data_IF_148999544075
#
_entry.id   IF_148999544075
#
_cell.length_a   1.000
_cell.length_b   1.000
_cell.length_c   1.000
_cell.angle_alpha   90.00
_cell.angle_beta   90.00
_cell.angle_gamma   90.00
#
_symmetry.space_group_name_H-M   'P 1'
#
loop_
_entity.id
_entity.type
_entity.pdbx_description
1 polymer ?
#
# COMPACT_ATOMS: atom_id res chain seq x y z
N UNK A 1 -7.17 -12.07 -34.74
CA UNK A 1 -7.27 -11.71 -33.54
C UNK A 1 -5.93 -11.08 -33.08
N UNK A 2 -5.79 -10.09 -33.01
CA UNK A 2 -4.18 -9.47 -33.29
C UNK A 2 -4.15 -9.65 -31.56
N UNK A 3 -3.13 -9.78 -30.64
CA UNK A 3 -2.50 -10.02 -29.78
C UNK A 3 -1.35 -9.22 -29.53
N UNK A 4 -1.80 -7.78 -28.74
CA UNK A 4 -1.80 -6.44 -28.09
C UNK A 4 -1.03 -6.78 -27.61
N UNK A 5 0.46 -6.58 -28.09
CA UNK A 5 1.93 -6.97 -27.85
C UNK A 5 2.32 -5.72 -26.88
N UNK A 6 1.67 -5.95 -25.83
CA UNK A 6 2.11 -4.58 -24.62
C UNK A 6 3.89 -4.35 -24.97
N UNK A 7 3.60 -2.90 -25.27
CA UNK A 7 5.17 -2.42 -25.46
C UNK A 7 5.77 -2.23 -24.32
N UNK A 8 6.77 -2.73 -23.93
CA UNK A 8 7.97 -2.98 -22.54
C UNK A 8 8.34 -1.71 -22.54
N UNK A 9 8.02 -0.30 -23.42
CA UNK A 9 8.75 0.53 -23.58
C UNK A 9 7.65 1.90 -22.21
N UNK A 10 6.76 1.63 -21.98
CA UNK A 10 6.04 2.49 -20.56
C UNK A 10 7.35 1.98 -19.40
N UNK A 11 8.25 2.45 -19.41
CA UNK A 11 9.12 2.33 -18.07
C UNK A 11 8.70 3.59 -17.70
N UNK A 12 7.78 3.29 -16.19
CA UNK A 12 7.63 3.97 -15.03
C UNK A 12 8.37 4.78 -14.80
N UNK A 13 9.00 5.78 -15.41
CA UNK A 13 9.84 6.44 -14.59
C UNK A 13 9.74 7.11 -13.29
N UNK A 14 10.54 6.79 -12.31
CA UNK A 14 10.01 7.46 -11.07
C UNK A 14 11.73 8.44 -10.49
N UNK A 15 11.34 9.37 -10.16
CA UNK A 15 12.09 10.62 -9.32
C UNK A 15 13.43 9.58 -8.50
N UNK A 16 14.76 9.92 -8.96
CA UNK A 16 15.49 8.88 -8.33
C UNK A 16 15.95 7.82 -8.63
N UNK A 17 15.17 7.17 -9.80
CA UNK A 17 15.63 6.00 -10.55
C UNK A 17 17.21 5.95 -11.06
N UNK A 18 17.76 4.68 -10.56
CA UNK A 18 18.83 4.37 -11.48
C UNK A 18 19.12 4.61 -13.09
N UNK A 19 20.59 4.78 -13.44
CA UNK A 19 21.04 3.82 -14.44
C UNK A 19 20.49 2.26 -14.67
N UNK A 20 20.00 1.55 -15.18
CA UNK A 20 19.90 0.08 -15.76
C UNK A 20 18.78 -0.29 -13.96
N UNK A 21 18.23 0.98 -13.99
CA UNK A 21 16.88 0.71 -12.75
C UNK A 21 16.16 -0.03 -13.37
N UNK A 22 15.46 -1.36 -13.70
CA UNK A 22 13.64 -1.15 -14.37
C UNK A 22 13.10 -1.55 -13.08
N UNK A 23 11.77 -0.55 -13.52
CA UNK A 23 10.61 -1.92 -12.75
C UNK A 23 9.92 -2.79 -12.80
N UNK A 24 9.57 -3.85 -12.18
CA UNK A 24 9.29 -4.95 -12.21
C UNK A 24 7.61 -5.04 -12.36
N UNK A 25 7.58 -4.51 -10.85
CA UNK A 25 6.03 -4.43 -10.53
C UNK A 25 5.99 -3.23 -9.28
N UNK A 26 4.32 -3.02 -9.46
CA UNK A 26 3.80 -2.01 -8.30
C UNK A 26 2.76 -2.48 -7.71
N UNK A 27 2.60 -2.23 -6.29
CA UNK A 27 1.43 -2.81 -5.58
C UNK A 27 1.23 -2.06 -4.64
N UNK A 28 0.30 -2.31 -4.33
CA UNK A 28 -0.91 -1.26 -3.16
C UNK A 28 -1.39 -1.71 -1.79
N UNK A 29 -1.63 -1.45 -1.01
CA UNK A 29 -2.59 -1.46 0.30
C UNK A 29 -3.66 -1.83 -0.28
N UNK A 30 -4.82 -2.76 0.55
CA UNK A 30 -5.68 -3.13 0.02
C UNK A 30 -6.91 -2.20 0.77
N UNK A 31 -7.99 -2.07 0.15
CA UNK A 31 -8.81 -0.83 0.60
C UNK A 31 -8.99 -0.83 2.17
N UNK A 32 -9.03 -2.59 3.02
CA UNK A 32 -9.46 -2.60 4.47
C UNK A 32 -8.12 -2.05 4.97
N UNK A 33 -7.49 -1.40 4.46
CA UNK A 33 -6.64 -0.90 5.68
C UNK A 33 -6.87 1.07 5.50
N UNK A 34 -8.19 0.92 4.53
CA UNK A 34 -8.75 2.79 5.23
C UNK A 34 -9.42 2.21 6.22
N UNK A 35 -10.03 1.22 6.50
CA UNK A 35 -11.08 1.06 7.59
C UNK A 35 -11.27 2.12 8.98
N UNK A 36 -10.01 3.05 9.18
CA UNK A 36 -10.30 3.91 9.88
C UNK A 36 -11.04 5.21 9.58
N UNK A 37 -10.55 5.42 8.24
CA UNK A 37 -11.21 6.53 7.23
C UNK A 37 -12.69 6.32 7.50
N UNK A 38 -13.50 4.88 7.16
CA UNK A 38 -14.95 5.05 7.25
C UNK A 38 -15.10 5.05 8.34
N UNK A 39 -14.56 4.51 10.05
CA UNK A 39 -14.75 4.34 10.87
C UNK A 39 -14.71 6.57 11.47
N UNK A 40 -13.81 7.20 10.86
CA UNK A 40 -13.99 8.62 10.98
C UNK A 40 -15.13 9.20 10.24
N UNK A 41 -15.78 8.24 9.47
CA UNK A 41 -16.81 9.41 8.16
C UNK A 41 -17.90 8.85 9.43
N UNK A 42 -18.30 7.77 9.72
CA UNK A 42 -19.41 7.06 10.41
C UNK A 42 -19.65 7.73 12.03
N UNK A 43 -18.72 7.80 12.71
CA UNK A 43 -18.80 8.33 14.58
C UNK A 43 -19.52 9.91 14.36
N UNK A 44 -18.88 10.73 13.58
CA UNK A 44 -19.66 11.98 13.91
C UNK A 44 -21.03 12.14 13.63
N UNK A 45 -21.04 11.38 12.22
CA UNK A 45 -22.29 11.80 11.79
C UNK A 45 -23.34 10.47 12.77
N UNK A 46 -23.15 9.85 13.13
CA UNK A 46 -24.08 9.09 14.48
C UNK A 46 -23.93 9.74 15.49
N UNK A 47 -22.87 10.46 16.06
CA UNK A 47 -23.05 11.51 17.23
C UNK A 47 -23.86 12.14 16.97
N UNK A 48 -24.33 13.38 15.56
CA UNK A 48 -24.90 14.04 15.23
C UNK A 48 -26.28 14.10 14.88
N UNK A 49 -26.46 12.65 14.39
CA UNK A 49 -27.43 12.03 14.24
C UNK A 49 -28.74 11.72 15.58
N UNK A 50 -27.84 11.50 16.47
CA UNK A 50 -28.56 10.95 17.67
C UNK A 50 -29.66 12.19 18.14
N UNK A 51 -29.34 13.39 18.48
CA UNK A 51 -30.07 14.92 19.04
C UNK A 51 -31.37 14.83 18.29
N UNK A 52 -31.39 14.88 17.07
CA UNK A 52 -32.71 15.00 16.67
C UNK A 52 -33.66 13.81 16.24
N UNK A 53 -33.24 12.45 16.54
CA UNK A 53 -33.84 11.29 16.98
C UNK A 53 -34.95 11.76 18.21
N UNK A 54 -34.19 12.25 19.19
CA UNK A 54 -34.61 12.68 20.54
C UNK A 54 -35.88 13.42 20.64
N UNK A 55 -35.29 14.42 19.83
CA UNK A 55 -35.61 15.96 20.00
C UNK A 55 -36.90 16.34 19.32
N UNK A 56 -37.14 15.40 18.49
CA UNK A 56 -38.20 15.71 17.14
C UNK A 56 -38.87 16.82 16.62
N UNK A 57 -39.34 18.10 18.01
CA UNK A 57 -40.21 19.11 18.02
C UNK A 57 -39.20 20.30 17.18
N UNK A 58 -37.88 19.59 17.43
CA UNK A 58 -37.17 21.05 16.71
C UNK A 58 -36.06 20.92 15.81
N UNK A 59 -36.99 21.22 14.82
CA UNK A 59 -36.38 21.33 12.83
C UNK A 59 -35.17 21.69 12.86
N UNK A 60 -34.26 23.00 13.78
CA UNK A 60 -33.21 23.30 13.77
C UNK A 60 -31.96 21.92 13.74
N UNK A 61 -32.47 21.28 14.60
CA UNK A 61 -31.38 20.24 15.18
C UNK A 61 -31.24 19.66 13.95
N UNK A 62 -31.90 19.39 12.95
CA UNK A 62 -32.00 18.60 11.90
C UNK A 62 -30.60 18.86 10.96
N UNK A 63 -29.96 20.05 11.11
CA UNK A 63 -28.73 20.06 10.40
C UNK A 63 -27.87 20.09 11.00
N UNK A 64 -27.57 19.14 12.49
CA UNK A 64 -26.93 18.52 13.34
C UNK A 64 -26.45 17.21 12.51
N UNK A 65 -26.81 16.57 11.54
CA UNK A 65 -26.41 15.36 10.94
C UNK A 65 -25.45 15.83 9.26
N UNK A 66 -25.91 17.10 9.00
CA UNK A 66 -25.42 17.51 7.93
C UNK A 66 -24.14 18.04 8.25
N UNK A 67 -23.64 18.74 9.47
CA UNK A 67 -22.38 19.19 10.21
C UNK A 67 -21.66 18.03 10.02
N UNK A 68 -22.15 16.68 10.99
CA UNK A 68 -21.51 15.84 11.48
C UNK A 68 -20.96 14.88 10.42
N UNK A 69 -21.78 14.86 9.26
CA UNK A 69 -21.44 14.31 7.79
C UNK A 69 -20.78 14.90 7.14
N UNK A 70 -19.86 16.53 6.82
CA UNK A 70 -19.01 17.11 6.87
C UNK A 70 -17.76 16.81 7.35
N UNK A 71 -17.84 16.62 8.84
CA UNK A 71 -16.97 16.89 9.40
C UNK A 71 -16.02 15.51 9.08
N UNK A 72 -16.96 14.38 9.33
CA UNK A 72 -16.49 13.06 8.78
C UNK A 72 -16.28 13.08 7.60
N UNK A 73 -16.75 13.24 6.82
CA UNK A 73 -15.77 13.82 4.79
C UNK A 73 -14.49 14.18 5.03
N UNK A 74 -14.57 15.41 6.22
CA UNK A 74 -13.00 15.83 6.11
C UNK A 74 -11.66 14.93 6.10
N UNK A 75 -12.55 14.24 7.63
CA UNK A 75 -11.71 13.01 7.91
C UNK A 75 -11.33 12.24 7.24
N UNK A 76 -12.46 11.54 6.49
CA UNK A 76 -12.42 10.60 5.28
C UNK A 76 -11.13 10.71 4.67
N UNK A 77 -11.29 12.09 4.13
CA UNK A 77 -10.61 12.18 2.81
C UNK A 77 -8.99 12.96 3.39
N UNK A 78 -8.98 12.89 4.69
CA UNK A 78 -7.53 12.68 4.83
C UNK A 78 -6.72 11.76 4.69
N UNK A 79 -7.66 10.37 5.46
CA UNK A 79 -6.93 9.14 5.90
C UNK A 79 -7.15 8.52 4.09
N UNK A 80 -8.11 8.90 2.93
CA UNK A 80 -7.98 8.42 1.52
C UNK A 80 -7.28 9.26 1.04
N UNK A 81 -6.19 10.08 0.84
CA UNK A 81 -4.97 10.72 0.50
C UNK A 81 -3.99 10.11 0.95
N UNK A 82 -3.93 9.50 2.75
CA UNK A 82 -2.75 8.92 2.70
C UNK A 82 -2.55 7.69 2.28
N UNK A 83 -4.13 6.83 2.01
CA UNK A 83 -3.80 5.20 1.40
C UNK A 83 -3.55 5.47 0.09
N UNK A 84 -4.35 6.67 -0.58
CA UNK A 84 -3.70 6.55 -2.15
C UNK A 84 -2.49 6.69 -2.51
N UNK A 85 -1.93 7.57 -1.64
CA UNK A 85 -0.34 7.95 -2.33
C UNK A 85 0.28 6.68 -1.60
N UNK A 86 0.24 5.60 -0.97
CA UNK A 86 0.93 4.85 -0.13
C UNK A 86 1.11 3.53 -1.66
N UNK A 87 2.42 3.48 -1.85
CA UNK A 87 2.89 2.56 -3.17
C UNK A 87 4.27 1.75 -2.77
N UNK A 88 3.95 0.70 -3.18
CA UNK A 88 5.10 0.02 -3.50
C UNK A 88 5.46 -0.63 -5.04
N UNK A 89 7.14 -0.19 -4.76
CA UNK A 89 7.67 -0.08 -5.99
C UNK A 89 8.89 -0.96 -5.80
N UNK A 90 8.75 -2.23 -6.75
CA UNK A 90 9.66 -3.16 -6.91
C UNK A 90 10.56 -2.77 -8.66
N UNK A 91 11.48 -3.09 -8.43
CA UNK A 91 12.79 -2.79 -9.46
C UNK A 91 13.48 -3.90 -9.49
N UNK A 92 14.46 -4.46 -10.60
CA UNK A 92 15.16 -5.18 -10.48
C UNK A 92 16.37 -4.87 -9.31
N UNK A 93 16.33 -3.60 -8.58
CA UNK A 93 17.92 -3.86 -7.67
C UNK A 93 17.37 -3.47 -6.07
N UNK A 94 15.89 -2.91 -6.02
CA UNK A 94 15.71 -2.42 -4.91
C UNK A 94 13.87 -2.90 -4.83
N UNK A 95 13.59 -2.59 -3.63
CA UNK A 95 12.37 -2.24 -3.35
C UNK A 95 12.08 -0.97 -2.49
N UNK A 96 11.38 0.22 -3.22
CA UNK A 96 11.26 1.23 -2.36
C UNK A 96 9.42 1.51 -2.21
N UNK A 97 9.26 1.68 -0.77
CA UNK A 97 8.29 1.91 0.06
C UNK A 97 8.01 3.33 -0.33
N UNK A 98 6.77 4.10 -0.81
CA UNK A 98 6.62 5.42 -0.86
C UNK A 98 4.77 5.47 -0.10
N UNK A 99 5.41 6.27 1.08
CA UNK A 99 4.18 6.56 2.45
C UNK A 99 4.03 7.59 2.15
N UNK A 100 3.19 8.57 2.10
CA UNK A 100 2.43 10.07 2.29
C UNK A 100 2.26 10.07 3.95
N UNK A 101 3.17 10.87 4.76
CA UNK A 101 2.65 11.63 5.83
C UNK A 101 1.94 13.21 5.69
N UNK A 102 1.31 13.41 6.47
CA UNK A 102 0.55 14.12 5.99
C UNK A 102 0.33 14.93 4.61
N UNK A 103 -0.03 16.24 4.44
CA UNK A 103 -0.18 16.66 3.25
C UNK A 103 0.85 17.10 2.17
N UNK A 104 1.82 17.53 3.11
CA UNK A 104 2.82 17.46 2.41
C UNK A 104 4.22 16.83 2.53
N UNK A 105 4.37 15.88 3.61
CA UNK A 105 5.64 14.74 3.63
C UNK A 105 5.19 13.61 3.11
N UNK A 106 6.82 13.53 2.74
CA UNK A 106 6.81 12.34 1.92
C UNK A 106 7.91 11.38 2.98
N UNK A 107 8.20 9.85 3.49
CA UNK A 107 8.35 9.00 3.59
C UNK A 107 8.83 7.53 2.81
N UNK A 108 10.63 7.57 2.36
CA UNK A 108 10.68 6.22 1.50
C UNK A 108 11.76 6.06 2.10
N UNK A 109 11.37 4.83 1.94
CA UNK A 109 11.81 3.13 2.39
C UNK A 109 12.67 2.37 1.57
N UNK A 110 13.95 2.33 1.15
CA UNK A 110 14.54 1.39 0.27
C UNK A 110 15.29 0.64 0.91
N UNK A 111 14.94 -0.54 0.23
CA UNK A 111 15.73 -2.07 0.61
C UNK A 111 16.08 -3.08 -0.75
N UNK A 112 17.34 -3.05 -0.89
CA UNK A 112 18.47 -3.71 -1.91
C UNK A 112 17.86 -4.95 -1.64
N UNK A 113 17.46 -5.80 -3.05
CA UNK A 113 17.04 -7.34 -3.49
C UNK A 113 17.85 -8.17 -2.42
N UNK A 114 19.40 -7.78 -3.05
CA UNK A 114 20.71 -8.48 -2.33
C UNK A 114 20.78 -8.69 -0.64
N UNK A 115 19.89 -7.32 -0.05
CA UNK A 115 20.14 -7.69 1.36
C UNK A 115 18.53 -8.60 2.32
N UNK A 116 17.84 -9.21 1.23
CA UNK A 116 16.65 -9.81 1.74
C UNK A 116 17.53 -11.24 2.21
N UNK A 117 16.98 -11.72 3.03
CA UNK A 117 17.26 -13.25 3.53
C UNK A 117 16.34 -13.89 3.49
N UNK A 118 15.00 -13.49 3.96
CA UNK A 118 13.51 -14.31 3.70
C UNK A 118 12.58 -13.07 3.38
N UNK A 119 11.64 -14.08 2.93
CA UNK A 119 10.07 -13.09 2.63
C UNK A 119 9.44 -14.18 2.95
N UNK A 120 8.12 -13.76 3.93
CA UNK A 120 7.09 -14.68 4.56
C UNK A 120 5.96 -13.91 3.97
N UNK A 121 4.92 -14.50 3.91
CA UNK A 121 3.36 -13.66 3.62
C UNK A 121 2.45 -14.87 4.97
N UNK A 122 1.40 -14.04 5.29
CA UNK A 122 0.62 -14.37 6.50
C UNK A 122 -0.90 -13.50 5.99
N UNK A 123 -2.40 -14.57 5.36
CA UNK A 123 -3.13 -14.40 5.37
C UNK A 123 -4.09 -14.11 6.90
N UNK A 124 -4.63 -13.25 7.76
CA UNK A 124 -5.48 -13.20 8.52
C UNK A 124 -6.63 -13.85 9.09
N UNK A 125 -6.44 -15.49 9.50
CA UNK A 125 -7.88 -16.10 9.10
C UNK A 125 -8.91 -16.07 7.85
N UNK A 126 -10.12 -16.09 8.33
CA UNK A 126 -11.20 -15.62 7.63
C UNK A 126 -11.27 -14.51 6.88
N UNK A 127 -11.05 -13.83 7.43
CA UNK A 127 -10.81 -12.51 6.49
C UNK A 127 -10.15 -12.01 5.55
N UNK A 128 -8.66 -12.44 5.85
CA UNK A 128 -8.24 -12.02 4.77
C UNK A 128 -8.39 -13.16 3.89
N UNK A 129 -8.82 -14.68 4.34
CA UNK A 129 -8.76 -15.36 2.58
C UNK A 129 -10.31 -14.99 1.65
N UNK A 130 -11.28 -14.42 3.01
CA UNK A 130 -12.49 -14.02 1.94
C UNK A 130 -12.11 -12.58 0.94
N UNK A 131 -11.52 -11.63 1.67
CA UNK A 131 -11.38 -10.45 1.31
C UNK A 131 -9.92 -10.18 0.28
N UNK A 132 -9.42 -11.31 0.52
CA UNK A 132 -7.99 -11.25 -0.32
C UNK A 132 -7.01 -10.35 -0.04
N UNK A 133 -6.59 -10.37 1.38
CA UNK A 133 -5.43 -9.29 1.68
C UNK A 133 -4.72 -9.88 3.03
N UNK A 134 -3.63 -9.91 2.98
CA UNK A 134 -2.45 -10.40 3.98
C UNK A 134 -1.82 -9.52 3.95
N UNK A 135 -0.61 -10.15 5.04
CA UNK A 135 0.96 -9.41 5.46
C UNK A 135 1.98 -10.20 4.63
N UNK A 136 3.32 -9.11 4.43
CA UNK A 136 4.28 -9.62 4.03
C UNK A 136 4.95 -9.06 5.17
N UNK A 137 6.21 -10.26 5.75
CA UNK A 137 7.30 -10.18 6.15
C UNK A 137 8.58 -10.12 4.98
N UNK A 138 9.28 -9.00 5.07
CA UNK A 138 10.61 -8.94 4.66
C UNK A 138 11.57 -8.79 5.40
N UNK A 139 12.28 -9.62 5.93
CA UNK A 139 13.44 -9.96 6.26
C UNK A 139 14.97 -9.93 5.73
N UNK A 140 15.40 -9.03 6.98
CA UNK A 140 17.02 -8.23 6.55
C UNK A 140 17.55 -8.33 7.65
N UNK A 141 19.08 -8.18 7.44
CA UNK A 141 20.26 -8.40 8.73
C UNK A 141 19.86 -7.03 9.39
N UNK A 142 19.19 -5.77 8.76
CA UNK A 142 19.13 -4.71 9.48
C UNK A 142 17.56 -4.67 10.55
N UNK A 143 16.71 -5.57 10.40
CA UNK A 143 15.62 -5.46 10.73
C UNK A 143 14.21 -5.71 9.58
N UNK A 144 13.13 -5.98 10.22
CA UNK A 144 12.00 -6.82 9.10
C UNK A 144 11.33 -5.52 8.48
N UNK A 145 10.83 -5.47 7.18
CA UNK A 145 9.89 -4.54 6.53
C UNK A 145 8.86 -5.57 6.11
N UNK A 146 7.80 -4.74 7.28
CA UNK A 146 6.49 -5.52 7.83
C UNK A 146 5.39 -4.68 6.54
N UNK A 147 4.88 -5.24 5.54
CA UNK A 147 3.83 -4.62 4.95
C UNK A 147 2.46 -5.29 4.86
N UNK A 148 1.82 -4.52 5.99
CA UNK A 148 0.63 -5.04 5.91
C UNK A 148 -0.78 -4.47 4.92
N UNK A 149 -1.59 -5.49 5.04
CA UNK A 149 -2.62 -5.31 3.91
C UNK A 149 -2.28 -5.31 2.63
N UNK A 150 -1.61 -6.43 2.03
CA UNK A 150 -1.33 -6.25 0.64
C UNK A 150 -2.67 -7.12 0.15
N UNK A 151 -2.81 -6.42 -1.03
CA UNK A 151 -3.46 -7.29 -1.85
C UNK A 151 -3.02 -8.57 -2.56
N UNK A 152 -3.88 -10.06 -2.60
CA UNK A 152 -3.52 -10.48 -2.90
C UNK A 152 -2.29 -11.18 -2.86
N UNK A 153 -2.05 -11.48 -1.22
CA UNK A 153 -0.29 -11.58 -0.61
C UNK A 153 0.71 -12.66 -1.46
N UNK A 154 -0.09 -13.75 -1.45
CA UNK A 154 0.60 -15.12 -2.63
C UNK A 154 1.06 -14.47 -3.71
N UNK A 155 0.21 -14.33 -4.69
CA UNK A 155 0.76 -13.74 -6.03
C UNK A 155 2.26 -12.34 -5.63
N UNK A 156 1.77 -11.66 -4.89
CA UNK A 156 2.74 -10.54 -4.50
C UNK A 156 4.00 -11.46 -4.15
N UNK A 157 3.99 -12.09 -3.03
CA UNK A 157 5.34 -12.96 -2.64
C UNK A 157 5.66 -13.59 -3.75
N UNK A 158 5.15 -14.68 -4.87
CA UNK A 158 5.56 -15.11 -5.68
C UNK A 158 6.49 -14.06 -6.81
N UNK A 159 5.85 -13.01 -6.97
CA UNK A 159 6.39 -12.14 -7.39
C UNK A 159 7.76 -11.60 -7.35
N UNK A 160 7.67 -11.22 -5.43
CA UNK A 160 9.14 -10.64 -4.91
C UNK A 160 10.11 -12.17 -4.62
N UNK A 161 9.67 -13.20 -4.23
CA UNK A 161 10.90 -14.09 -4.95
C UNK A 161 11.79 -14.66 -5.82
N UNK A 162 10.56 -14.40 -7.15
CA UNK A 162 11.18 -14.44 -8.18
C UNK A 162 12.18 -13.16 -8.55
N UNK A 163 11.41 -11.76 -8.10
CA UNK A 163 12.55 -10.84 -8.28
C UNK A 163 14.04 -10.75 -7.54
N UNK A 164 13.87 -11.35 -6.40
CA UNK A 164 15.22 -11.57 -5.75
C UNK A 164 15.93 -12.56 -5.80
N UNK A 165 15.44 -13.93 -6.10
CA UNK A 165 16.11 -14.46 -7.15
C UNK A 165 17.30 -14.41 -7.94
N UNK A 166 16.24 -13.77 -8.99
CA UNK A 166 17.03 -12.80 -9.81
C UNK A 166 18.24 -11.64 -9.63
N UNK A 167 17.64 -11.15 -8.89
CA UNK A 167 18.75 -10.32 -8.28
C UNK A 167 20.02 -11.24 -7.92
N UNK A 168 19.96 -11.87 -6.94
CA UNK A 168 20.74 -12.75 -6.70
C UNK A 168 21.62 -13.49 -7.47
N UNK A 169 21.46 -14.32 -9.03
CA UNK A 169 22.09 -14.68 -9.98
C UNK A 169 22.73 -13.62 -10.45
N UNK A 170 22.18 -12.44 -11.12
CA UNK A 170 22.88 -11.40 -11.40
C UNK A 170 24.41 -11.13 -10.91
N UNK A 171 24.00 -11.06 -9.50
CA UNK A 171 25.32 -10.23 -8.78
C UNK A 171 26.43 -11.55 -8.72
N UNK A 172 25.87 -13.19 -8.96
CA UNK A 172 27.12 -13.91 -8.90
C UNK A 172 27.42 -14.11 -10.20
N UNK A 173 27.23 -13.71 -11.15
CA UNK A 173 27.87 -13.75 -12.40
C UNK A 173 28.62 -12.42 -12.81
N UNK A 174 28.46 -11.10 -12.10
CA UNK A 174 29.13 -10.41 -12.14
C UNK A 174 30.37 -10.58 -10.92
N UNK A 175 30.51 -11.39 -10.22
CA UNK A 175 31.62 -11.34 -9.13
C UNK A 175 32.52 -12.48 -10.05
N UNK A 176 32.04 -13.45 -10.46
CA UNK A 176 32.70 -14.36 -11.60
C UNK A 176 33.67 -14.38 -12.53
N UNK A 177 32.93 -13.00 -13.17
CA UNK A 177 33.66 -12.60 -14.39
C UNK A 177 34.76 -11.70 -14.10
N UNK A 178 34.43 -10.81 -12.79
CA UNK A 178 35.59 -10.01 -11.84
C UNK A 178 36.95 -10.76 -11.39
N UNK A 179 37.20 -11.81 -10.91
CA UNK A 179 38.21 -12.75 -10.90
C UNK A 179 39.25 -13.13 -11.91
#
# INVERSE_FOLDING_TARGET
MAKHKEDPSEQLDFEGQRPDEEVLFVFRRHIIAMRKGFYLLLIPLVITATPPLIWQANLELFLLPLGGFILGLILFFYHFIMWYFTIYLVTNQRIRQVTQKGFFGKDVVELRLSKIQNISYNIPGFSGEVFGFGTIVIQTFVGDLVIRYVEHPEKTYNKLQNAVSTAIESQGEHEEINQ
#
